data_IF_145374236827
#
_entry.id   IF_145374236827
#
_cell.length_a   1.000
_cell.length_b   1.000
_cell.length_c   1.000
_cell.angle_alpha   90.00
_cell.angle_beta   90.00
_cell.angle_gamma   90.00
#
_symmetry.space_group_name_H-M   'P 1'
#
loop_
_entity.id
_entity.type
_entity.pdbx_description
1 polymer ?
#
# COMPACT_ATOMS: atom_id res chain seq x y z
N UNK A 1 -5.64 -4.99 10.17
CA UNK A 1 -5.09 -3.49 9.92
C UNK A 1 -4.13 -3.71 9.47
N UNK A 2 -3.85 -2.43 8.58
CA UNK A 2 -3.01 -1.74 7.45
C UNK A 2 -1.98 -0.74 8.29
N UNK A 3 -0.69 -1.67 9.07
CA UNK A 3 0.38 -0.11 9.30
C UNK A 3 0.57 0.59 8.53
N UNK A 4 0.70 2.10 8.63
CA UNK A 4 1.66 2.61 7.89
C UNK A 4 3.58 2.78 7.81
N UNK A 5 3.58 2.52 9.42
CA UNK A 5 4.67 2.68 9.67
C UNK A 5 5.75 1.01 9.14
N UNK A 6 6.98 1.28 9.27
CA UNK A 6 7.78 0.06 8.26
C UNK A 6 8.58 0.13 9.28
N UNK A 7 9.10 -1.41 9.05
CA UNK A 7 10.83 -1.50 9.41
C UNK A 7 11.93 -1.99 8.64
N UNK A 8 12.60 -2.50 9.33
CA UNK A 8 14.04 -2.69 8.55
C UNK A 8 14.83 -4.01 9.00
N UNK A 9 15.38 -4.92 8.00
CA UNK A 9 16.35 -6.19 8.86
C UNK A 9 17.25 -6.18 8.39
N UNK A 10 18.33 -6.20 9.17
CA UNK A 10 19.91 -5.67 9.22
C UNK A 10 20.59 -7.11 9.68
N UNK A 11 21.38 -7.27 8.62
CA UNK A 11 22.09 -8.58 8.65
C UNK A 11 23.38 -8.04 9.63
N UNK A 12 24.24 -8.48 10.48
CA UNK A 12 25.41 -7.76 11.18
C UNK A 12 26.43 -8.34 10.44
N UNK A 13 27.36 -7.70 9.73
CA UNK A 13 28.27 -7.91 8.91
C UNK A 13 29.16 -8.76 8.99
N UNK A 14 29.95 -8.85 10.44
CA UNK A 14 31.01 -9.76 11.15
C UNK A 14 30.53 -11.05 11.20
N UNK A 15 28.98 -11.27 11.21
CA UNK A 15 28.52 -12.48 11.47
C UNK A 15 27.27 -13.23 10.54
N UNK A 16 27.62 -13.19 8.93
CA UNK A 16 26.12 -12.95 8.30
C UNK A 16 25.40 -13.84 8.40
N UNK A 17 26.14 -15.47 8.49
CA UNK A 17 25.04 -16.70 9.17
C UNK A 17 24.49 -16.58 10.32
N UNK A 18 24.57 -15.53 11.04
CA UNK A 18 23.68 -15.30 12.17
C UNK A 18 22.11 -14.47 11.96
N UNK A 19 21.49 -15.28 12.84
CA UNK A 19 20.01 -14.87 12.35
C UNK A 19 19.80 -13.37 12.28
N UNK A 20 19.58 -12.62 11.38
CA UNK A 20 19.38 -11.08 10.74
C UNK A 20 19.04 -10.56 12.24
N UNK A 21 19.75 -9.33 12.24
CA UNK A 21 19.06 -8.12 13.38
C UNK A 21 18.02 -7.84 12.93
N UNK A 22 16.62 -8.81 13.25
CA UNK A 22 15.32 -7.88 13.26
C UNK A 22 15.35 -6.10 14.22
N UNK A 23 15.65 -4.88 13.17
CA UNK A 23 15.12 -3.96 13.79
C UNK A 23 13.22 -3.92 13.70
N UNK A 24 12.59 -4.07 14.33
CA UNK A 24 11.57 -4.24 14.62
C UNK A 24 11.52 -2.72 14.66
N UNK A 25 10.93 -1.68 13.70
CA UNK A 25 10.84 -0.21 14.12
C UNK A 25 9.35 -0.14 14.24
N UNK A 26 8.98 -0.47 16.09
CA UNK A 26 7.88 -0.14 16.73
C UNK A 26 7.65 1.14 17.39
N UNK A 27 8.48 2.03 17.26
CA UNK A 27 8.29 3.62 16.87
C UNK A 27 7.52 3.89 15.93
N UNK A 28 6.39 4.82 16.46
CA UNK A 28 5.27 5.47 15.55
C UNK A 28 6.13 6.41 14.39
N UNK A 29 6.90 5.84 13.20
CA UNK A 29 7.20 7.20 12.58
C UNK A 29 5.92 7.56 11.62
N UNK A 30 5.18 6.90 11.76
CA UNK A 30 3.61 7.84 11.64
C UNK A 30 2.89 8.51 12.73
N UNK A 31 2.60 9.69 12.37
CA UNK A 31 1.92 10.30 13.45
C UNK A 31 0.61 10.08 14.13
N UNK A 32 -0.33 9.18 13.12
CA UNK A 32 -0.95 9.00 13.05
C UNK A 32 -1.65 7.60 13.74
N UNK A 33 -0.37 7.23 13.85
CA UNK A 33 -0.82 4.97 14.26
C UNK A 33 -1.12 4.98 15.68
N UNK A 34 -1.08 5.99 17.11
CA UNK A 34 -1.30 5.38 17.98
C UNK A 34 -2.74 6.18 17.79
N UNK A 35 -3.68 6.99 17.00
CA UNK A 35 -4.72 7.71 17.06
C UNK A 35 -5.64 6.47 16.99
N UNK A 36 -5.64 5.89 15.73
CA UNK A 36 -6.46 4.32 14.88
C UNK A 36 -6.11 3.73 16.05
N UNK A 37 -5.74 3.54 16.98
CA UNK A 37 -5.47 2.30 18.21
C UNK A 37 -6.55 3.07 18.99
N UNK A 38 -5.97 4.20 19.60
CA UNK A 38 -7.06 4.91 20.68
C UNK A 38 -8.44 4.70 20.10
N UNK A 39 -8.67 5.18 19.12
CA UNK A 39 -10.21 4.93 18.59
C UNK A 39 -10.42 3.71 18.42
N UNK A 40 -9.89 2.42 18.44
CA UNK A 40 -10.06 1.48 18.73
C UNK A 40 -10.36 0.66 19.91
N UNK A 41 -9.75 1.46 20.72
CA UNK A 41 -10.15 1.00 22.33
C UNK A 41 -11.47 1.93 22.78
N UNK A 42 -11.53 3.21 22.26
CA UNK A 42 -12.79 3.82 22.70
C UNK A 42 -13.73 3.56 22.06
N UNK A 43 -14.11 2.45 20.93
CA UNK A 43 -14.84 1.97 20.12
C UNK A 43 -15.60 0.26 20.82
N UNK A 44 -14.16 0.00 21.47
CA UNK A 44 -14.39 -1.45 22.21
C UNK A 44 -15.11 -0.79 23.28
N UNK A 45 -14.63 0.20 23.95
CA UNK A 45 -15.42 0.60 25.40
C UNK A 45 -17.62 0.87 25.08
N UNK A 46 -17.38 1.48 23.86
CA UNK A 46 -18.22 1.67 23.27
C UNK A 46 -19.37 0.32 23.33
N UNK A 47 -19.09 -0.30 22.33
CA UNK A 47 -19.60 -1.94 22.29
C UNK A 47 -19.55 -2.82 23.50
N UNK A 48 -18.46 -2.88 24.28
CA UNK A 48 -19.00 -3.71 25.90
C UNK A 48 -20.02 -2.85 26.37
N UNK A 49 -20.09 -1.36 26.36
CA UNK A 49 -21.43 -0.71 27.27
C UNK A 49 -22.61 -0.94 26.41
N UNK A 50 -23.06 -1.69 25.07
CA UNK A 50 -24.21 -2.02 25.11
C UNK A 50 -24.94 -2.85 25.37
N UNK A 51 -26.26 -2.73 25.19
CA UNK A 51 -27.38 -3.78 26.56
C UNK A 51 -27.17 -5.27 26.56
N UNK A 52 -26.65 -5.59 25.02
CA UNK A 52 -26.74 -6.80 24.76
C UNK A 52 -25.23 -7.28 25.61
N UNK A 53 -24.10 -6.87 25.39
CA UNK A 53 -23.03 -6.98 25.84
C UNK A 53 -22.89 -6.94 27.36
N UNK A 54 -23.56 -6.01 28.04
CA UNK A 54 -23.78 -5.86 29.49
C UNK A 54 -24.74 -6.79 30.17
N UNK A 55 -25.61 -7.90 29.42
CA UNK A 55 -26.02 -9.04 30.40
C UNK A 55 -24.44 -10.15 30.77
N UNK A 56 -23.78 -9.83 29.99
CA UNK A 56 -22.16 -10.78 30.28
C UNK A 56 -21.16 -10.27 31.22
N UNK A 57 -21.81 -9.32 32.30
CA UNK A 57 -20.92 -8.33 32.81
C UNK A 57 -19.62 -8.11 32.64
N UNK A 58 -19.45 -7.56 31.20
CA UNK A 58 -18.17 -7.45 30.65
C UNK A 58 -16.96 -6.67 31.89
N UNK A 59 -15.88 -6.87 32.18
CA UNK A 59 -14.73 -6.32 32.50
C UNK A 59 -13.83 -5.96 32.19
N UNK A 60 -13.16 -4.71 31.91
CA UNK A 60 -12.19 -4.24 31.18
C UNK A 60 -11.04 -4.63 31.97
N UNK A 61 -9.81 -5.78 31.93
CA UNK A 61 -9.02 -5.90 31.88
C UNK A 61 -7.59 -5.09 32.14
N UNK A 62 -7.25 -4.67 30.70
CA UNK A 62 -6.96 -3.76 29.92
C UNK A 62 -7.07 -3.29 28.81
N UNK A 63 -6.34 -1.44 28.78
CA UNK A 63 -5.83 -1.09 29.40
C UNK A 63 -6.47 -0.64 30.88
N UNK A 64 -7.31 -0.97 31.10
CA UNK A 64 -7.89 -0.49 32.54
C UNK A 64 -8.55 0.58 32.75
N UNK A 65 -9.78 0.66 32.94
CA UNK A 65 -11.03 1.94 33.37
C UNK A 65 -10.48 3.08 33.56
N UNK A 66 -9.43 2.85 34.55
CA UNK A 66 -8.54 4.14 35.09
C UNK A 66 -8.06 5.27 33.77
N UNK A 67 -7.56 4.60 32.63
CA UNK A 67 -7.12 5.03 31.36
C UNK A 67 -8.36 5.80 30.76
N UNK A 68 -8.26 7.13 30.83
CA UNK A 68 -9.74 7.66 30.24
C UNK A 68 -9.49 9.24 29.21
N UNK A 69 -8.18 9.61 29.05
CA UNK A 69 -7.85 10.22 28.35
C UNK A 69 -7.04 10.02 27.05
N UNK A 70 -7.21 10.27 26.06
CA UNK A 70 -6.56 10.03 24.42
C UNK A 70 -4.43 9.80 24.64
N UNK A 71 -4.34 10.85 25.53
CA UNK A 71 -2.85 10.89 25.66
C UNK A 71 -2.99 9.31 26.63
N UNK A 72 -2.91 9.76 27.80
CA UNK A 72 -2.97 8.00 28.48
C UNK A 72 -2.77 6.68 28.08
N UNK A 73 -4.40 6.82 26.96
CA UNK A 73 -4.18 5.91 25.97
C UNK A 73 -3.24 5.64 25.16
N UNK A 74 -2.95 6.35 24.43
CA UNK A 74 -1.79 6.39 23.69
C UNK A 74 -0.53 6.39 24.06
N UNK A 75 -0.10 7.01 25.28
CA UNK A 75 0.62 6.33 26.10
C UNK A 75 1.08 5.36 26.79
N UNK A 76 -0.21 4.08 26.85
CA UNK A 76 -0.01 2.76 27.28
C UNK A 76 0.13 1.70 26.23
N UNK A 77 -0.24 2.47 24.77
CA UNK A 77 -0.01 1.75 23.74
C UNK A 77 1.23 1.83 23.50
N UNK A 78 2.35 2.83 23.43
CA UNK A 78 3.84 3.18 23.17
C UNK A 78 4.25 2.17 23.98
N UNK A 79 4.18 1.50 25.14
CA UNK A 79 4.77 1.36 26.31
C UNK A 79 4.23 -0.21 26.76
N UNK A 80 2.86 -1.05 26.28
CA UNK A 80 2.43 -1.83 26.91
C UNK A 80 2.50 -2.90 25.82
N UNK A 81 2.57 -2.48 24.18
CA UNK A 81 1.94 -3.22 23.03
C UNK A 81 3.54 -4.21 23.03
N UNK A 82 2.81 -5.35 22.84
CA UNK A 82 3.69 -6.81 22.64
C UNK A 82 4.37 -6.41 21.01
N UNK A 83 5.85 -6.95 21.05
CA UNK A 83 6.90 -6.85 20.23
C UNK A 83 6.62 -7.30 18.79
N UNK A 84 4.97 -8.00 18.30
CA UNK A 84 5.04 -8.66 17.04
C UNK A 84 3.66 -9.64 17.23
N UNK A 85 2.98 -9.60 16.33
CA UNK A 85 1.79 -11.21 16.00
C UNK A 85 2.91 -12.08 15.09
N UNK A 86 4.31 -12.09 15.05
CA UNK A 86 4.79 -13.14 13.99
C UNK A 86 4.59 -13.24 12.75
N UNK A 87 3.37 -11.45 12.23
CA UNK A 87 3.61 -11.53 10.41
C UNK A 87 4.26 -10.88 10.07
N UNK A 88 5.71 -11.00 10.26
CA UNK A 88 6.49 -10.38 9.50
C UNK A 88 7.11 -10.60 8.12
N UNK A 89 6.53 -9.53 7.15
CA UNK A 89 6.49 -9.29 6.05
C UNK A 89 7.69 -8.39 5.16
N UNK A 90 7.35 -8.45 3.25
CA UNK A 90 7.33 -7.26 3.17
C UNK A 90 8.97 -6.75 2.74
N UNK A 91 10.00 -7.40 2.97
CA UNK A 91 11.52 -7.52 3.29
C UNK A 91 11.84 -7.23 1.76
N UNK A 92 11.50 -7.95 0.52
CA UNK A 92 12.02 -8.01 -0.99
C UNK A 92 10.63 -7.68 -1.49
N UNK A 93 10.17 -6.44 -1.09
CA UNK A 93 9.17 -5.88 -1.89
C UNK A 93 9.18 -6.34 -3.36
N UNK A 94 7.58 -6.39 -4.15
CA UNK A 94 7.43 -6.85 -5.64
C UNK A 94 7.06 -5.52 -6.30
N UNK A 95 7.78 -4.44 -6.66
CA UNK A 95 7.49 -2.77 -7.11
C UNK A 95 8.33 -2.56 -8.27
N UNK A 96 8.27 -1.63 -8.86
CA UNK A 96 9.11 -1.02 -9.89
C UNK A 96 10.38 -1.15 -9.44
N UNK A 97 11.69 -0.96 -9.61
CA UNK A 97 13.14 -1.05 -9.46
C UNK A 97 12.94 0.74 -9.10
N UNK A 98 12.43 1.40 -10.01
CA UNK A 98 12.75 2.78 -9.41
C UNK A 98 11.72 3.39 -8.14
N UNK A 99 11.33 2.53 -7.40
CA UNK A 99 10.22 2.74 -6.64
C UNK A 99 10.97 1.90 -5.45
N UNK A 100 12.35 1.56 -5.60
CA UNK A 100 12.96 0.80 -4.78
C UNK A 100 12.00 -0.76 -4.65
N UNK A 101 11.93 -1.57 -5.39
CA UNK A 101 11.73 -2.33 -5.41
C UNK A 101 12.58 -3.28 -5.60
N UNK A 102 12.53 -4.74 -5.15
CA UNK A 102 13.82 -5.45 -4.65
C UNK A 102 13.39 -7.10 -5.91
N UNK A 103 12.06 -7.34 -5.98
CA UNK A 103 11.62 -7.95 -6.77
C UNK A 103 10.20 -7.33 -8.14
N UNK A 104 10.88 -8.23 -9.53
CA UNK A 104 9.73 -7.96 -10.64
C UNK A 104 8.69 -8.46 -10.45
N UNK A 105 7.69 -7.70 -11.50
CA UNK A 105 6.31 -8.70 -11.43
C UNK A 105 6.39 -10.38 -11.63
N UNK A 106 7.47 -10.39 -12.47
CA UNK A 106 7.56 -12.00 -13.02
C UNK A 106 8.45 -12.55 -11.93
N UNK A 107 8.38 -11.99 -10.66
CA UNK A 107 9.02 -12.78 -9.85
C UNK A 107 10.66 -12.98 -9.89
N UNK A 108 11.44 -12.50 -10.27
CA UNK A 108 12.77 -12.40 -10.72
C UNK A 108 13.45 -11.19 -9.70
N UNK A 109 14.65 -11.34 -9.22
CA UNK A 109 15.39 -10.26 -8.53
C UNK A 109 16.72 -9.46 -9.56
N UNK A 110 15.94 -8.04 -9.26
CA UNK A 110 16.41 -6.88 -9.94
C UNK A 110 18.17 -7.33 -10.21
N UNK A 111 18.94 -7.15 -10.83
CA UNK A 111 20.35 -7.35 -11.12
C UNK A 111 20.93 -8.77 -11.01
N UNK A 112 19.93 -9.89 -10.84
CA UNK A 112 20.28 -11.27 -10.45
C UNK A 112 20.12 -12.21 -11.28
N UNK A 113 20.51 -12.97 -11.92
CA UNK A 113 20.03 -13.95 -13.53
C UNK A 113 19.64 -14.89 -12.35
N UNK A 114 18.33 -15.48 -13.00
CA UNK A 114 18.05 -16.94 -12.42
C UNK A 114 17.77 -17.05 -10.84
N UNK A 115 17.70 -16.07 -10.55
CA UNK A 115 17.27 -16.39 -8.72
C UNK A 115 15.62 -15.42 -8.84
N UNK A 116 14.42 -15.94 -7.78
CA UNK A 116 13.43 -16.16 -8.02
C UNK A 116 13.01 -16.14 -6.51
N UNK A 117 11.47 -14.90 -6.12
CA UNK A 117 11.21 -14.80 -4.86
C UNK A 117 9.72 -15.13 -4.68
N UNK A 118 9.74 -16.30 -3.96
CA UNK A 118 7.95 -16.98 -3.65
C UNK A 118 7.72 -17.43 -2.44
N UNK A 119 7.71 -15.83 -1.11
CA UNK A 119 7.48 -15.72 0.03
C UNK A 119 6.53 -14.66 0.44
N UNK A 120 6.52 -14.35 1.46
CA UNK A 120 5.68 -13.56 1.99
C UNK A 120 6.64 -12.20 1.84
N UNK A 121 7.57 -12.45 1.59
CA UNK A 121 8.57 -11.22 0.95
C UNK A 121 8.43 -10.70 0.39
N UNK A 122 7.81 -10.66 -0.60
CA UNK A 122 7.07 -10.05 -1.93
C UNK A 122 6.20 -9.05 -1.56
N UNK A 123 5.47 -9.15 -0.74
CA UNK A 123 3.88 -8.65 -0.76
C UNK A 123 4.51 -7.33 -0.25
N UNK A 124 4.29 -5.46 -1.36
CA UNK A 124 4.50 -3.91 -0.38
C UNK A 124 3.99 -3.93 0.85
N UNK A 125 2.66 -4.49 0.99
CA UNK A 125 1.85 -4.00 2.46
C UNK A 125 1.29 -5.83 2.99
N UNK A 126 1.51 -5.31 4.40
CA UNK A 126 0.97 -6.65 4.65
C UNK A 126 -0.50 -6.98 4.43
N UNK A 127 -1.39 -8.04 4.14
CA UNK A 127 -2.24 -7.89 4.22
C UNK A 127 -2.96 -8.09 5.60
N UNK A 128 -4.41 -7.38 5.65
CA UNK A 128 -5.06 -7.18 6.54
C UNK A 128 -5.68 -8.51 7.40
N UNK A 129 -4.68 -9.66 7.25
CA UNK A 129 -5.34 -10.96 7.97
C UNK A 129 -4.20 -11.48 8.28
N UNK A 130 -4.43 -12.98 9.10
CA UNK A 130 -3.04 -14.18 9.06
C UNK A 130 -2.34 -14.57 7.60
N UNK A 131 -1.17 -14.17 7.71
CA UNK A 131 -0.03 -14.00 6.42
C UNK A 131 0.06 -15.75 5.78
N UNK A 132 -0.77 -16.96 6.76
CA UNK A 132 -0.33 -18.08 6.44
C UNK A 132 -1.27 -18.58 4.84
N UNK A 133 -2.16 -18.03 4.98
CA UNK A 133 -3.51 -18.42 3.51
C UNK A 133 -2.74 -17.41 2.10
N UNK A 134 -2.00 -15.87 2.75
CA UNK A 134 -1.52 -15.48 1.63
C UNK A 134 0.07 -16.01 1.19
N UNK A 135 0.34 -16.51 1.81
CA UNK A 135 1.78 -17.09 1.37
C UNK A 135 1.66 -18.57 0.53
N UNK A 136 0.49 -19.49 0.89
CA UNK A 136 0.26 -20.59 -0.10
C UNK A 136 -0.22 -19.74 -0.90
N UNK A 137 -0.95 -18.85 -1.49
CA UNK A 137 -1.64 -18.08 -2.50
C UNK A 137 -0.31 -17.79 -3.57
N UNK A 138 0.24 -17.17 -2.79
CA UNK A 138 1.76 -16.55 -3.20
C UNK A 138 2.39 -18.02 -4.33
N UNK A 139 2.85 -18.83 -3.34
CA UNK A 139 3.72 -20.29 -3.88
C UNK A 139 3.17 -21.12 -4.80
N UNK A 140 2.02 -20.78 -4.72
CA UNK A 140 1.32 -21.43 -6.45
C UNK A 140 1.43 -20.94 -7.49
N UNK A 141 1.34 -19.30 -7.50
CA UNK A 141 0.86 -18.48 -8.22
C UNK A 141 2.73 -18.80 -8.63
N UNK A 142 3.47 -18.48 -7.91
CA UNK A 142 5.35 -18.28 -7.93
C UNK A 142 5.33 -19.41 -8.99
N UNK A 143 5.23 -20.88 -8.76
CA UNK A 143 5.42 -22.04 -9.19
C UNK A 143 5.02 -22.02 -10.60
N UNK A 144 3.91 -21.42 -10.94
CA UNK A 144 3.12 -21.74 -12.05
C UNK A 144 4.20 -20.85 -13.07
N UNK A 145 4.85 -19.52 -12.48
CA UNK A 145 4.90 -18.90 -12.90
C UNK A 145 6.43 -18.88 -13.62
N UNK A 146 7.16 -19.84 -12.09
CA UNK A 146 8.52 -20.36 -12.66
C UNK A 146 9.14 -21.28 -13.22
N UNK A 147 7.81 -22.59 -13.54
CA UNK A 147 7.68 -23.63 -14.91
C UNK A 147 7.69 -23.01 -15.99
N UNK A 148 6.77 -21.94 -16.72
CA UNK A 148 6.36 -21.58 -17.67
C UNK A 148 7.73 -20.68 -18.10
N UNK A 149 8.20 -19.89 -17.38
CA UNK A 149 9.62 -19.59 -17.79
C UNK A 149 10.61 -20.31 -18.27
N UNK A 150 10.77 -21.83 -17.61
CA UNK A 150 11.63 -23.05 -18.08
C UNK A 150 11.43 -24.02 -19.07
N UNK A 151 9.76 -23.85 -18.97
CA UNK A 151 8.64 -24.77 -20.19
C UNK A 151 8.16 -24.38 -21.03
N UNK A 152 8.57 -24.07 -22.18
CA UNK A 152 7.35 -23.19 -23.38
C UNK A 152 6.23 -24.03 -23.54
N UNK A 153 6.06 -25.11 -23.27
CA UNK A 153 4.95 -25.45 -23.40
C UNK A 153 3.76 -26.08 -22.15
N UNK A 154 4.48 -25.47 -21.16
CA UNK A 154 3.71 -24.91 -19.91
C UNK A 154 2.86 -23.22 -20.42
N UNK A 155 1.58 -23.26 -20.47
CA UNK A 155 1.55 -21.94 -20.76
C UNK A 155 1.27 -20.68 -19.92
N UNK A 156 1.33 -19.54 -19.98
CA UNK A 156 1.54 -18.86 -18.62
C UNK A 156 0.68 -18.65 -17.65
N UNK A 157 0.14 -18.72 -16.64
CA UNK A 157 -0.94 -18.28 -15.54
C UNK A 157 -2.03 -17.34 -16.26
N UNK A 158 -3.12 -17.67 -16.33
CA UNK A 158 -3.76 -16.40 -16.48
C UNK A 158 -3.17 -15.19 -16.34
N UNK A 159 -2.80 -14.29 -17.29
CA UNK A 159 -3.26 -12.69 -16.43
C UNK A 159 -4.12 -12.35 -16.16
N UNK A 160 -5.09 -11.94 -15.09
CA UNK A 160 -6.01 -11.45 -14.60
C UNK A 160 -5.61 -10.03 -15.04
N UNK A 161 -6.48 -9.73 -15.55
CA UNK A 161 -6.06 -7.80 -15.80
C UNK A 161 -6.83 -7.30 -14.30
N UNK A 162 -5.90 -7.28 -13.53
CA UNK A 162 -6.31 -6.99 -11.88
C UNK A 162 -5.52 -5.55 -12.17
N UNK A 163 -5.92 -4.77 -12.81
CA UNK A 163 -5.82 -3.15 -12.73
C UNK A 163 -7.20 -2.81 -11.35
N UNK A 164 -6.43 -3.41 -10.59
CA UNK A 164 -7.78 -3.10 -9.20
C UNK A 164 -7.68 -1.72 -9.25
N UNK A 165 -8.21 -0.69 -10.07
CA UNK A 165 -8.76 0.89 -9.92
C UNK A 165 -9.30 0.38 -8.32
N UNK A 166 -8.96 0.47 -7.02
CA UNK A 166 -9.98 0.52 -6.16
C UNK A 166 -10.93 1.61 -7.06
N UNK A 167 -12.39 1.54 -6.69
CA UNK A 167 -13.08 2.60 -7.11
C UNK A 167 -12.96 3.57 -5.97
N UNK A 168 -11.87 5.05 -6.45
CA UNK A 168 -11.77 6.01 -6.25
C UNK A 168 -13.29 6.66 -5.45
N UNK A 169 -14.04 6.55 -4.54
CA UNK A 169 -15.07 7.02 -4.03
C UNK A 169 -15.37 8.17 -5.10
N UNK A 170 -16.06 8.58 -6.00
CA UNK A 170 -16.73 9.59 -6.53
C UNK A 170 -17.56 10.52 -5.68
N UNK A 171 -16.49 11.42 -4.55
CA UNK A 171 -17.80 12.39 -4.45
C UNK A 171 -17.83 13.37 -5.36
N UNK A 172 -19.16 12.99 -6.01
CA UNK A 172 -19.58 14.07 -7.12
C UNK A 172 -19.88 15.55 -6.74
N UNK A 173 -18.49 15.60 -6.28
CA UNK A 173 -19.26 17.76 -6.68
C UNK A 173 -19.58 17.69 -7.48
N UNK A 174 -20.68 18.02 -7.71
CA UNK A 174 -21.15 18.50 -9.26
C UNK A 174 -20.79 20.16 -9.18
N UNK A 175 -19.54 20.18 -9.89
CA UNK A 175 -18.88 21.74 -10.22
C UNK A 175 -19.43 21.53 -11.92
N UNK A 176 -20.43 22.61 -11.84
CA UNK A 176 -20.84 23.08 -12.94
C UNK A 176 -19.69 23.08 -14.40
N UNK A 177 -20.08 21.97 -15.57
CA UNK A 177 -19.20 22.29 -16.74
C UNK A 177 -19.35 23.50 -17.52
N UNK A 178 -18.22 23.93 -17.60
CA UNK A 178 -17.49 25.39 -17.91
C UNK A 178 -18.31 24.92 -19.79
N UNK A 179 -19.21 25.64 -20.62
CA UNK A 179 -19.46 25.59 -21.49
C UNK A 179 -18.46 25.59 -22.79
N UNK A 180 -18.24 24.90 -23.48
CA UNK A 180 -17.14 25.29 -24.28
C UNK A 180 -17.41 26.32 -25.96
N UNK A 181 -17.06 26.98 -26.44
CA UNK A 181 -16.97 27.28 -27.47
C UNK A 181 -16.49 26.69 -28.43
N UNK A 182 -17.35 26.28 -30.20
CA UNK A 182 -16.38 26.12 -30.64
C UNK A 182 -15.67 26.84 -31.49
N UNK A 183 -14.47 26.45 -31.41
CA UNK A 183 -13.12 26.81 -32.66
C UNK A 183 -12.05 26.87 -32.09
N UNK A 184 -11.55 27.08 -31.26
CA UNK A 184 -10.17 27.38 -30.64
C UNK A 184 -9.43 26.32 -30.56
N UNK A 185 -7.99 26.13 -31.48
CA UNK A 185 -7.34 25.34 -31.61
C UNK A 185 -5.61 26.24 -31.29
N UNK A 186 -4.87 24.97 -30.27
CA UNK A 186 -3.54 25.05 -30.22
C UNK A 186 -2.56 25.30 -31.13
N UNK A 187 -2.05 25.97 -31.34
CA UNK A 187 -0.82 25.70 -32.58
C UNK A 187 0.20 24.62 -31.80
N UNK A 188 1.12 24.22 -32.26
CA UNK A 188 2.07 22.82 -32.35
C UNK A 188 3.16 23.79 -31.01
N UNK A 189 3.28 23.26 -30.25
CA UNK A 189 4.34 23.80 -28.92
C UNK A 189 3.59 24.76 -28.23
N UNK A 190 2.38 24.97 -28.51
CA UNK A 190 1.35 25.99 -27.25
C UNK A 190 0.98 24.59 -26.01
N UNK A 191 0.39 25.39 -25.06
CA UNK A 191 -0.15 24.38 -24.18
C UNK A 191 -1.65 24.30 -24.33
N UNK A 192 -1.69 22.91 -24.28
CA UNK A 192 -3.24 22.13 -24.13
C UNK A 192 -4.06 21.58 -23.21
N UNK A 193 -3.10 21.61 -22.12
CA UNK A 193 -3.21 21.49 -20.88
C UNK A 193 -2.64 21.93 -19.70
N UNK A 194 -3.54 21.32 -18.17
CA UNK A 194 -2.23 21.55 -17.17
C UNK A 194 -4.03 21.75 -15.92
N UNK A 195 -3.77 21.40 -14.90
CA UNK A 195 -4.27 22.09 -13.66
C UNK A 195 -4.26 23.63 -13.53
N UNK A 196 -5.46 23.92 -13.73
CA UNK A 196 -5.56 25.38 -13.92
C UNK A 196 -5.62 26.31 -14.77
N UNK A 197 -5.35 25.29 -16.36
CA UNK A 197 -5.72 25.93 -17.33
C UNK A 197 -6.71 26.19 -17.76
N UNK A 198 -7.17 26.92 -18.25
CA UNK A 198 -8.87 27.31 -18.62
C UNK A 198 -8.63 27.77 -20.36
N UNK A 199 -7.63 27.23 -21.31
CA UNK A 199 -7.68 27.97 -22.43
C UNK A 199 -8.01 26.36 -23.08
N UNK A 200 -7.92 26.54 -24.78
CA UNK A 200 -8.02 25.26 -25.56
C UNK A 200 -7.27 24.18 -25.26
N UNK A 201 -8.32 23.43 -25.03
CA UNK A 201 -7.53 22.05 -24.97
C UNK A 201 -7.30 21.05 -26.55
N UNK A 202 -7.83 21.79 -27.68
CA UNK A 202 -7.19 21.04 -29.20
C UNK A 202 -6.57 21.21 -29.99
N UNK A 203 -5.16 20.78 -29.98
CA UNK A 203 -3.92 20.70 -30.75
C UNK A 203 -4.73 21.12 -32.14
N UNK A 204 -3.71 22.19 -33.06
CA UNK A 204 -4.12 22.07 -34.40
C UNK A 204 -3.45 21.02 -35.53
N UNK A 205 -4.05 20.43 -36.40
CA UNK A 205 -3.90 19.51 -37.39
C UNK A 205 -2.45 19.39 -37.04
N UNK A 206 -2.37 17.80 -37.12
CA UNK A 206 -0.75 17.38 -37.28
C UNK A 206 0.03 17.75 -36.29
N UNK A 207 -0.46 17.86 -34.40
CA UNK A 207 0.26 17.95 -33.23
C UNK A 207 -1.26 17.31 -32.36
N UNK A 208 -0.82 16.78 -31.31
CA UNK A 208 -1.55 15.98 -30.20
C UNK A 208 -0.62 16.51 -28.88
N UNK A 209 -2.02 16.40 -27.98
CA UNK A 209 -1.61 17.26 -26.71
C UNK A 209 -0.77 15.98 -26.02
N UNK A 210 -0.03 16.39 -25.34
CA UNK A 210 1.26 14.89 -24.89
C UNK A 210 1.51 15.96 -23.40
N UNK A 211 1.32 15.01 -22.38
CA UNK A 211 1.32 15.47 -21.08
C UNK A 211 2.82 15.45 -20.70
N UNK A 212 2.98 16.50 -20.22
CA UNK A 212 4.34 16.64 -19.27
C UNK A 212 4.18 16.55 -17.83
N UNK A 213 3.54 17.80 -16.87
CA UNK A 213 3.26 17.04 -15.86
C UNK A 213 2.31 17.76 -15.24
N UNK A 214 1.36 17.92 -13.90
CA UNK A 214 0.43 17.75 -13.07
C UNK A 214 0.02 19.29 -14.25
N UNK A 215 0.90 20.33 -13.78
CA UNK A 215 0.21 21.76 -14.46
C UNK A 215 0.65 22.17 -15.83
N UNK A 216 1.17 21.06 -16.96
CA UNK A 216 1.53 21.66 -18.22
C UNK A 216 1.46 20.40 -19.01
N UNK A 217 0.44 20.58 -20.21
CA UNK A 217 0.56 19.71 -21.24
C UNK A 217 0.60 20.38 -22.83
N UNK A 218 1.38 19.86 -23.52
CA UNK A 218 1.92 20.83 -25.22
C UNK A 218 1.61 20.16 -26.01
N UNK A 219 0.89 20.85 -26.77
CA UNK A 219 1.16 19.94 -28.91
C UNK A 219 2.09 19.99 -29.03
N UNK A 220 2.17 18.49 -29.38
CA UNK A 220 3.92 17.99 -30.19
C UNK A 220 3.23 17.37 -31.52
#
# INVERSE_FOLDING_TARGET
MKPLSRGTVLLEPRRPLRRALGRFQRRTLTPRRPDILVATIKFFRRWMAAPSMQQLTPVEQTPGASLTSDAQLANYLTTSMGASTAHSCCTAAMAPEEQAGVVSADLTVYGVTGLSVGDISLIPIIPATHTCATVYAIAEKAADLIKARYDPSIPPPPTTPGTTTLPVPTTTTTNPQPTQPPSCTVSQWGQCGGQGYTGCTTCAAGSTCTFSNNWYSQCL
#
